data_IF_091337236546
#
_entry.id   IF_091337236546
#
_cell.length_a   1.000
_cell.length_b   1.000
_cell.length_c   1.000
_cell.angle_alpha   90.00
_cell.angle_beta   90.00
_cell.angle_gamma   90.00
#
_symmetry.space_group_name_H-M   'P 1'
#
loop_
_entity.id
_entity.type
_entity.pdbx_description
1 polymer ?
#
# COMPACT_ATOMS: atom_id res chain seq x y z
N UNK A 1 53.25 23.17 53.53
CA UNK A 1 53.52 24.12 53.09
C UNK A 1 54.05 24.45 52.14
N UNK A 2 53.77 24.27 50.74
CA UNK A 2 52.81 25.36 50.16
C UNK A 2 52.28 24.05 48.83
N UNK A 3 50.89 24.00 48.50
CA UNK A 3 50.42 23.12 47.34
C UNK A 3 50.80 23.75 45.89
N UNK A 4 51.05 22.66 44.77
CA UNK A 4 51.39 22.87 43.83
C UNK A 4 49.94 22.23 43.15
N UNK A 5 49.44 23.51 42.03
CA UNK A 5 47.73 23.22 41.80
C UNK A 5 47.88 21.99 40.97
N UNK A 6 47.24 20.99 41.16
CA UNK A 6 46.46 20.43 40.41
C UNK A 6 45.66 21.12 39.11
N UNK A 7 46.63 19.99 37.58
CA UNK A 7 46.19 20.53 36.34
C UNK A 7 45.00 20.01 36.05
N UNK A 8 43.64 20.60 35.95
CA UNK A 8 42.26 20.29 35.88
C UNK A 8 42.86 19.49 34.30
N UNK A 9 42.74 18.79 33.59
CA UNK A 9 42.06 17.87 32.66
C UNK A 9 40.89 18.58 32.14
N UNK A 10 40.49 18.80 31.38
CA UNK A 10 39.09 19.61 30.51
C UNK A 10 38.79 17.82 30.02
N UNK A 11 37.74 17.39 30.26
CA UNK A 11 37.35 16.37 29.84
C UNK A 11 37.01 17.39 28.00
N UNK A 12 36.96 15.80 27.50
CA UNK A 12 36.79 16.30 26.05
C UNK A 12 35.03 16.63 25.62
N UNK A 13 34.79 17.83 24.79
CA UNK A 13 33.21 18.18 24.40
C UNK A 13 32.53 16.75 24.48
N UNK A 14 31.13 16.86 25.14
CA UNK A 14 30.35 16.27 24.75
C UNK A 14 29.68 16.38 23.14
N UNK A 15 30.12 14.67 22.30
CA UNK A 15 29.32 15.41 21.32
C UNK A 15 27.59 15.80 21.04
N UNK A 16 27.77 16.53 20.53
CA UNK A 16 26.03 17.15 20.34
C UNK A 16 25.87 16.01 19.57
N UNK A 17 24.89 15.36 20.25
CA UNK A 17 24.02 14.40 19.06
C UNK A 17 22.64 15.10 19.42
N UNK A 18 22.73 15.62 18.40
CA UNK A 18 21.45 16.83 17.96
C UNK A 18 22.01 15.40 16.41
N UNK A 19 22.59 14.57 16.36
CA UNK A 19 21.57 13.46 15.02
C UNK A 19 20.18 14.06 14.31
N UNK A 20 20.40 14.71 13.80
CA UNK A 20 19.23 15.00 12.55
C UNK A 20 19.57 13.65 11.90
N UNK A 21 18.22 12.48 11.52
CA UNK A 21 17.95 11.04 11.44
C UNK A 21 18.52 11.62 9.83
N UNK A 22 19.59 11.19 9.32
CA UNK A 22 19.86 11.08 7.59
C UNK A 22 19.12 9.69 7.44
N UNK A 23 18.01 11.00 6.53
CA UNK A 23 16.88 10.26 5.77
C UNK A 23 18.33 9.47 4.79
N UNK A 24 18.37 7.95 5.17
CA UNK A 24 18.93 7.01 4.58
C UNK A 24 18.26 7.13 2.88
N UNK A 25 18.66 7.75 1.72
CA UNK A 25 18.31 7.80 0.56
C UNK A 25 18.28 6.23 0.32
N UNK A 26 18.22 5.19 0.84
CA UNK A 26 18.23 3.41 0.78
C UNK A 26 16.58 3.12 0.67
N UNK A 27 16.39 2.28 -0.20
CA UNK A 27 14.74 1.85 -0.36
C UNK A 27 14.95 0.72 0.94
N UNK A 28 13.68 1.10 1.80
CA UNK A 28 13.39 -0.02 3.13
C UNK A 28 13.07 -1.12 2.97
N UNK A 29 13.56 -1.94 3.45
CA UNK A 29 13.58 -3.19 3.74
C UNK A 29 12.02 -3.75 3.97
N UNK A 30 11.51 -5.06 3.36
CA UNK A 30 10.20 -5.19 2.83
C UNK A 30 10.02 -5.80 4.49
N UNK A 31 10.67 -6.28 5.54
CA UNK A 31 10.49 -5.99 6.50
C UNK A 31 10.17 -4.98 7.75
N UNK A 32 10.41 -3.87 7.01
CA UNK A 32 9.93 -2.54 7.76
C UNK A 32 8.23 -2.39 7.23
N UNK A 33 8.16 -2.08 5.84
CA UNK A 33 7.45 -1.89 5.47
C UNK A 33 6.22 -2.97 5.91
N UNK A 34 6.14 -4.47 5.75
CA UNK A 34 5.49 -5.21 6.32
C UNK A 34 5.22 -4.96 7.83
N UNK A 35 6.36 -4.77 9.07
CA UNK A 35 5.59 -4.38 9.84
C UNK A 35 5.00 -3.06 10.12
N UNK A 36 5.31 -1.90 9.23
CA UNK A 36 4.20 -0.91 9.14
C UNK A 36 3.01 -0.99 8.46
N UNK A 37 2.76 -2.05 8.10
CA UNK A 37 1.27 -2.73 7.77
C UNK A 37 0.90 -3.19 9.16
N UNK A 38 0.94 -3.78 9.88
CA UNK A 38 0.77 -4.75 10.32
C UNK A 38 1.09 -3.71 12.35
N UNK A 39 1.66 -3.09 12.32
CA UNK A 39 1.75 -2.09 13.63
C UNK A 39 1.62 -1.24 13.73
N UNK A 40 1.37 0.05 12.58
CA UNK A 40 1.42 1.62 12.62
C UNK A 40 -0.27 1.89 12.66
N UNK A 41 -0.46 2.63 13.55
CA UNK A 41 -1.61 3.07 14.01
C UNK A 41 -1.82 4.22 13.06
N UNK A 42 -0.95 4.59 12.11
CA UNK A 42 -1.51 5.79 11.88
C UNK A 42 -1.68 5.59 9.66
N UNK A 43 -2.46 5.65 9.34
CA UNK A 43 -2.94 5.15 8.37
C UNK A 43 -2.37 5.32 7.19
N UNK A 44 -1.77 6.38 7.03
CA UNK A 44 -0.77 7.40 6.14
C UNK A 44 0.20 6.89 6.29
N UNK A 45 1.02 5.99 7.16
CA UNK A 45 2.27 5.18 7.14
C UNK A 45 2.05 3.50 6.91
N UNK A 46 0.81 2.95 7.00
CA UNK A 46 -0.04 1.83 5.84
C UNK A 46 0.17 2.08 5.02
N UNK A 47 -0.35 3.14 4.25
CA UNK A 47 -0.56 3.62 3.14
C UNK A 47 0.57 3.61 2.14
N UNK A 48 2.03 4.52 3.12
CA UNK A 48 2.99 4.71 2.23
C UNK A 48 3.97 3.04 2.05
N UNK A 49 3.58 2.39 3.15
CA UNK A 49 4.12 0.99 3.30
C UNK A 49 3.80 0.27 1.98
N UNK A 50 2.14 0.33 1.67
CA UNK A 50 1.38 -0.39 0.98
C UNK A 50 2.06 0.21 -0.82
N UNK A 51 2.38 1.58 -0.57
CA UNK A 51 3.23 2.01 -2.02
C UNK A 51 4.35 1.73 -2.34
N UNK A 52 4.96 1.36 -0.89
CA UNK A 52 6.67 1.20 -1.28
C UNK A 52 6.63 -0.57 -1.95
N UNK A 53 6.12 -1.41 -1.52
CA UNK A 53 5.80 -2.65 -1.53
C UNK A 53 5.04 -2.53 -2.91
N UNK A 54 4.40 -2.22 -3.32
CA UNK A 54 3.86 -2.63 -4.78
C UNK A 54 4.86 -2.29 -6.05
N UNK A 55 6.01 -1.63 -5.33
CA UNK A 55 7.15 -1.24 -5.96
C UNK A 55 8.06 -2.53 -5.79
N UNK A 56 7.76 -3.25 -4.84
CA UNK A 56 8.84 -4.43 -4.63
C UNK A 56 8.93 -5.76 -5.69
N UNK A 57 10.14 -5.96 -5.93
CA UNK A 57 9.79 -7.63 -6.52
C UNK A 57 9.78 -8.81 -5.30
N UNK A 58 9.21 -9.77 -5.74
CA UNK A 58 9.15 -11.04 -5.37
C UNK A 58 7.92 -11.39 -4.30
N UNK A 59 7.28 -12.73 -4.43
CA UNK A 59 6.41 -13.51 -4.11
C UNK A 59 5.50 -13.01 -2.59
N UNK A 60 6.48 -12.14 -1.55
CA UNK A 60 6.39 -11.73 -0.53
C UNK A 60 4.97 -10.97 -0.50
N UNK A 61 5.88 -10.07 -1.79
CA UNK A 61 4.69 -8.54 -1.55
C UNK A 61 3.14 -9.20 -1.59
N UNK A 62 2.57 -10.05 -2.40
CA UNK A 62 0.95 -10.13 -2.30
C UNK A 62 0.40 -10.39 -1.26
N UNK A 63 1.12 -11.33 -0.68
CA UNK A 63 0.73 -11.50 0.76
C UNK A 63 0.50 -10.22 1.89
N UNK A 64 1.40 -9.44 1.71
CA UNK A 64 1.33 -8.07 2.23
C UNK A 64 0.45 -6.76 1.70
N UNK A 65 0.38 -6.74 0.45
CA UNK A 65 -0.91 -6.15 -0.48
C UNK A 65 -2.22 -6.96 0.26
N UNK A 66 -2.32 -8.16 0.07
CA UNK A 66 -3.52 -8.75 0.49
C UNK A 66 -4.57 -8.34 1.76
N UNK A 67 -3.05 -8.40 2.44
CA UNK A 67 -3.26 -8.06 4.26
C UNK A 67 -3.79 -6.05 4.40
N UNK A 68 -3.32 -6.00 3.42
CA UNK A 68 -3.75 -4.41 3.63
C UNK A 68 -4.82 -4.04 2.46
N UNK A 69 -5.25 -4.78 1.28
CA UNK A 69 -6.75 -4.91 1.17
C UNK A 69 -8.15 -5.20 2.52
N UNK A 70 -7.62 -5.54 3.44
CA UNK A 70 -8.40 -5.82 4.60
C UNK A 70 -7.92 -4.98 5.91
N UNK A 71 -7.64 -3.71 5.84
CA UNK A 71 -7.36 -2.97 6.35
C UNK A 71 -8.09 -1.89 7.17
N UNK A 72 -8.62 -1.12 7.91
CA UNK A 72 -9.64 -0.84 8.51
C UNK A 72 -10.08 0.85 8.00
N UNK A 73 -8.95 1.05 7.01
CA UNK A 73 -8.71 2.90 6.55
C UNK A 73 -9.23 2.22 5.01
N UNK A 74 -9.70 3.39 4.31
CA UNK A 74 -10.35 3.24 2.77
C UNK A 74 -9.31 3.19 2.43
N UNK A 75 -8.00 4.70 2.02
CA UNK A 75 -7.15 4.75 1.59
C UNK A 75 -6.41 3.82 1.16
N UNK A 76 -5.75 2.78 2.16
CA UNK A 76 -5.00 1.66 2.44
C UNK A 76 -5.46 0.47 2.11
N UNK A 77 -7.01 0.39 1.83
CA UNK A 77 -7.22 -0.78 1.12
C UNK A 77 -7.18 -0.18 -0.45
N UNK A 78 -8.00 0.74 -0.97
CA UNK A 78 -7.55 1.56 -2.30
C UNK A 78 -5.90 0.95 -2.99
N UNK A 79 -5.12 1.71 -2.04
CA UNK A 79 -4.08 1.58 -2.73
C UNK A 79 -3.08 0.01 -2.50
N UNK A 80 -3.79 -0.94 -1.86
CA UNK A 80 -3.47 -2.17 -2.06
C UNK A 80 -4.59 -2.90 -3.65
N UNK A 81 -5.14 -2.27 -3.57
CA UNK A 81 -6.25 -3.04 -4.76
C UNK A 81 -5.39 -2.33 -6.08
N UNK A 82 -5.27 -0.98 -5.81
CA UNK A 82 -4.38 -0.84 -7.06
C UNK A 82 -3.31 -1.54 -7.25
N UNK A 83 -2.61 -1.82 -6.43
CA UNK A 83 -1.09 -2.21 -6.25
C UNK A 83 -1.41 -3.72 -6.66
N UNK A 84 -2.70 -4.69 -6.24
CA UNK A 84 -2.79 -5.99 -6.75
C UNK A 84 -3.08 -5.57 -8.29
N UNK A 85 -3.86 -4.62 -8.71
CA UNK A 85 -4.06 -4.84 -10.30
C UNK A 85 -2.93 -4.71 -11.03
N UNK A 86 -2.39 -3.28 -10.92
CA UNK A 86 -0.80 -3.21 -11.42
C UNK A 86 0.36 -4.13 -11.57
N UNK A 87 -0.08 -4.83 -10.66
CA UNK A 87 1.01 -6.27 -10.51
C UNK A 87 0.56 -7.83 -10.98
N UNK A 88 -1.11 -7.70 -11.96
CA UNK A 88 -1.70 -8.13 -12.75
C UNK A 88 -1.67 -9.50 -11.72
N UNK A 89 -1.59 -9.84 -9.90
CA UNK A 89 -1.58 -11.04 -9.26
C UNK A 89 -3.06 -11.30 -9.45
N UNK A 90 -3.03 -12.80 -10.25
CA UNK A 90 -3.83 -13.64 -10.20
C UNK A 90 -5.07 -14.11 -9.21
N UNK A 91 -3.96 -14.36 -8.01
CA UNK A 91 -4.09 -14.85 -6.78
C UNK A 91 -4.92 -13.64 -6.44
N UNK A 92 -5.25 -12.87 -6.73
CA UNK A 92 -5.87 -11.63 -5.91
C UNK A 92 -7.01 -11.62 -6.43
N UNK A 93 -7.43 -12.41 -7.49
CA UNK A 93 -8.87 -12.28 -8.33
C UNK A 93 -10.01 -12.62 -7.31
N UNK A 94 -10.48 -13.41 -6.20
CA UNK A 94 -11.31 -13.29 -5.72
C UNK A 94 -10.96 -12.19 -4.26
N UNK A 95 -9.94 -12.23 -3.51
CA UNK A 95 -9.96 -10.72 -3.19
C UNK A 95 -10.62 -9.75 -3.29
N UNK A 96 -10.12 -9.27 -4.48
CA UNK A 96 -10.43 -7.98 -5.67
C UNK A 96 -11.85 -8.19 -5.58
N UNK A 97 -12.49 -9.29 -6.30
CA UNK A 97 -14.06 -8.87 -6.02
C UNK A 97 -15.07 -9.20 -5.01
N UNK A 98 -14.49 -9.51 -3.40
CA UNK A 98 -14.85 -8.55 -2.08
C UNK A 98 -14.29 -7.42 -1.88
N UNK A 99 -13.73 -6.84 -2.46
CA UNK A 99 -13.32 -5.53 -2.36
C UNK A 99 -14.45 -4.40 -3.49
N UNK A 100 -14.87 -5.21 -4.42
CA UNK A 100 -16.24 -4.47 -5.43
C UNK A 100 -17.48 -3.96 -4.09
N UNK A 101 -17.67 -4.43 -2.82
CA UNK A 101 -18.58 -4.58 -1.90
C UNK A 101 -18.18 -3.62 -0.98
N UNK A 102 -17.20 -2.94 -1.11
CA UNK A 102 -16.17 -2.37 0.22
C UNK A 102 -17.63 -0.68 0.14
N UNK A 103 -17.58 -0.48 1.34
CA UNK A 103 -18.57 0.50 2.08
C UNK A 103 -17.64 2.04 1.13
N UNK A 104 -16.35 1.82 1.15
CA UNK A 104 -15.90 3.13 -0.17
C UNK A 104 -15.98 3.15 -0.97
N UNK A 105 -16.31 4.13 -1.92
CA UNK A 105 -16.42 4.17 -3.29
C UNK A 105 -14.76 3.97 -3.61
N UNK A 106 -13.96 4.41 -3.41
CA UNK A 106 -12.11 4.60 -3.92
C UNK A 106 -11.96 3.46 -4.01
N UNK A 107 -11.74 2.12 -3.15
CA UNK A 107 -11.96 0.73 -2.61
C UNK A 107 -12.55 0.33 -3.61
N UNK A 108 -14.09 0.39 -4.09
CA UNK A 108 -14.78 0.16 -5.18
C UNK A 108 -14.11 0.09 -6.30
N UNK A 109 -13.68 1.41 -6.84
CA UNK A 109 -12.99 1.96 -8.27
C UNK A 109 -11.82 1.12 -8.45
N UNK A 110 -11.01 1.30 -7.16
CA UNK A 110 -9.53 0.70 -7.62
C UNK A 110 -9.76 -0.67 -7.87
N UNK A 111 -10.70 -1.67 -7.11
CA UNK A 111 -10.80 -2.84 -7.11
C UNK A 111 -11.48 -3.19 -8.79
N UNK A 112 -12.42 -1.90 -9.13
CA UNK A 112 -12.86 -2.60 -10.66
C UNK A 112 -11.64 -2.69 -11.61
N UNK A 113 -11.03 -1.68 -11.53
CA UNK A 113 -10.05 -1.28 -12.46
C UNK A 113 -8.68 -2.55 -12.51
N UNK A 114 -8.39 -2.76 -11.22
CA UNK A 114 -7.63 -4.04 -10.71
C UNK A 114 -8.21 -5.23 -11.39
N UNK A 115 -9.31 -5.64 -11.47
CA UNK A 115 -9.87 -6.93 -12.27
C UNK A 115 -9.84 -6.24 -13.55
N UNK A 116 -10.16 -5.03 -14.03
CA UNK A 116 -9.79 -4.99 -15.77
C UNK A 116 -8.59 -5.43 -15.94
N UNK A 117 -7.54 -4.81 -15.00
CA UNK A 117 -6.18 -5.01 -15.69
C UNK A 117 -5.71 -6.37 -15.25
N UNK A 118 -6.36 -7.48 -14.68
CA UNK A 118 -5.93 -8.49 -14.58
C UNK A 118 -6.18 -9.57 -15.51
N UNK A 119 -7.78 -8.84 -16.17
CA UNK A 119 -7.95 -9.65 -17.88
C UNK A 119 -8.30 -10.90 -18.08
N UNK A 120 -8.76 -11.44 -16.04
CA UNK A 120 -9.65 -12.46 -16.58
C UNK A 120 -11.45 -12.25 -16.87
N UNK A 121 -11.43 -12.57 -17.85
CA UNK A 121 -13.16 -12.29 -18.35
C UNK A 121 -14.18 -12.65 -17.02
N UNK A 122 -13.75 -13.37 -16.19
CA UNK A 122 -15.16 -14.15 -14.69
C UNK A 122 -15.05 -12.47 -13.92
N UNK A 123 -14.29 -11.81 -13.95
CA UNK A 123 -14.74 -10.57 -13.69
C UNK A 123 -16.01 -9.81 -13.94
N UNK A 124 -16.15 -10.24 -15.22
CA UNK A 124 -17.20 -9.01 -15.87
C UNK A 124 -18.93 -9.18 -15.49
N UNK A 125 -18.94 -10.90 -14.95
CA UNK A 125 -20.63 -10.77 -14.47
C UNK A 125 -20.02 -10.13 -12.76
N UNK A 126 -19.44 -9.82 -12.26
CA UNK A 126 -18.73 -9.69 -11.17
C UNK A 126 -19.08 -7.96 -11.32
N UNK A 127 -18.23 -7.07 -12.10
CA UNK A 127 -18.35 -5.80 -12.47
C UNK A 127 -19.61 -5.15 -12.81
N UNK A 128 -20.30 -6.23 -13.62
CA UNK A 128 -22.00 -5.68 -14.06
C UNK A 128 -22.84 -5.02 -12.92
N UNK A 129 -22.43 -5.67 -12.01
CA UNK A 129 -23.41 -5.79 -10.79
C UNK A 129 -23.04 -4.22 -10.08
N UNK A 130 -22.23 -3.24 -10.86
CA UNK A 130 -21.65 -2.31 -9.98
C UNK A 130 -21.87 -1.11 -11.13
N UNK A 131 -22.66 -1.38 -12.44
CA UNK A 131 -22.82 -0.87 -13.36
C UNK A 131 -24.27 0.38 -13.27
N UNK A 132 -24.78 0.26 -11.85
CA UNK A 132 -25.54 1.76 -10.75
C UNK A 132 -25.18 1.58 -9.82
N UNK A 133 -24.01 1.84 -9.53
CA UNK A 133 -23.23 1.77 -8.25
C UNK A 133 -23.57 3.55 -7.99
N UNK A 134 -23.50 4.11 -7.13
CA UNK A 134 -24.38 5.14 -6.46
C UNK A 134 -22.94 6.03 -6.90
N UNK A 135 -21.73 5.91 -6.82
CA UNK A 135 -20.53 6.55 -7.12
C UNK A 135 -20.10 6.97 -9.02
N UNK A 136 -19.73 8.09 -9.28
CA UNK A 136 -20.00 8.15 -11.10
C UNK A 136 -18.44 7.44 -11.40
N UNK A 137 -17.18 7.79 -10.38
CA UNK A 137 -16.40 6.88 -10.70
C UNK A 137 -15.95 5.40 -11.03
N UNK A 138 -17.05 5.20 -9.92
CA UNK A 138 -16.63 3.93 -9.60
C UNK A 138 -17.92 2.86 -11.12
N UNK A 139 -18.90 3.79 -11.71
CA UNK A 139 -19.70 3.53 -12.76
C UNK A 139 -18.68 3.51 -13.79
N UNK A 140 -17.92 4.49 -13.82
CA UNK A 140 -16.57 4.71 -15.39
C UNK A 140 -15.89 3.89 -15.32
N UNK A 141 -15.32 3.28 -14.08
CA UNK A 141 -14.28 2.66 -14.11
C UNK A 141 -14.64 0.69 -14.38
N UNK A 142 -15.85 0.78 -14.07
CA UNK A 142 -16.81 -0.45 -14.18
C UNK A 142 -16.87 -0.65 -15.45
N UNK A 143 -17.52 0.24 -16.13
CA UNK A 143 -17.59 0.48 -17.96
C UNK A 143 -16.33 0.46 -18.57
N UNK A 144 -14.94 0.73 -18.17
CA UNK A 144 -14.07 0.29 -18.99
C UNK A 144 -13.63 -0.42 -18.83
N UNK A 145 -13.26 -0.93 -17.67
CA UNK A 145 -12.92 -2.92 -17.42
C UNK A 145 -14.09 -3.91 -18.26
N UNK A 146 -15.42 -3.25 -17.93
CA UNK A 146 -16.37 -4.66 -18.39
C UNK A 146 -16.13 -4.47 -20.33
N UNK A 147 -15.51 -3.72 -20.92
CA UNK A 147 -15.16 -2.94 -22.05
C UNK A 147 -13.97 -3.37 -22.57
N UNK A 148 -13.04 -3.49 -21.84
CA UNK A 148 -11.64 -3.95 -21.62
C UNK A 148 -11.76 -5.45 -21.62
N UNK A 149 -12.37 -6.11 -20.80
CA UNK A 149 -12.26 -7.65 -21.10
C UNK A 149 -12.94 -8.18 -22.34
N UNK A 150 -14.25 -7.96 -22.80
CA UNK A 150 -15.08 -8.09 -23.46
C UNK A 150 -14.44 -7.85 -25.28
N UNK A 151 -13.13 -7.27 -25.10
CA UNK A 151 -12.33 -6.94 -26.33
C UNK A 151 -11.15 -8.00 -26.35
N UNK A 152 -10.87 -8.95 -25.64
CA UNK A 152 -10.18 -9.74 -24.69
C UNK A 152 -10.34 -11.28 -25.36
N UNK A 153 -12.16 -11.59 -25.46
CA UNK A 153 -12.30 -12.91 -26.06
C UNK A 153 -12.86 -12.85 -28.14
#
# INVERSE_FOLDING_TARGET
MSDSPESVKEAPPVPDNTSVAEETTEKPPFSELYRNILESKEPEVREEAVEKLAEMEGPEVLGALLLALEDEDGDVRASAAEALGTRKSKEAFEPLIKALSDKDPWVRESAADALGSLGDPRAINYLKMLLEDEDEDVRESVATSVKLLEAME
#
